data_IF_219417959281
#
_entry.id   IF_219417959281
#
_cell.length_a   1.000
_cell.length_b   1.000
_cell.length_c   1.000
_cell.angle_alpha   90.00
_cell.angle_beta   90.00
_cell.angle_gamma   90.00
#
_symmetry.space_group_name_H-M   'P 1'
#
loop_
_entity.id
_entity.type
_entity.pdbx_description
1 polymer ?
#
# COMPACT_ATOMS: atom_id res chain seq x y z
N UNK A 1 -17.89 -44.48 44.09
CA UNK A 1 -18.00 -42.94 42.66
C UNK A 1 -16.94 -42.38 42.66
N UNK A 2 -15.82 -41.94 41.83
CA UNK A 2 -14.86 -41.45 41.44
C UNK A 2 -15.39 -40.48 40.01
N UNK A 3 -15.44 -38.85 41.11
CA UNK A 3 -16.08 -38.05 40.15
C UNK A 3 -14.73 -37.49 39.49
N UNK A 4 -14.60 -37.58 37.88
CA UNK A 4 -13.45 -37.16 37.22
C UNK A 4 -13.85 -35.56 37.13
N UNK A 5 -13.16 -34.70 37.61
CA UNK A 5 -13.52 -33.16 37.48
C UNK A 5 -12.86 -32.77 35.68
N UNK A 6 -13.40 -32.45 34.69
CA UNK A 6 -13.12 -32.09 33.65
C UNK A 6 -13.03 -30.71 33.79
N UNK A 7 -11.46 -30.50 33.57
CA UNK A 7 -11.24 -28.63 33.31
C UNK A 7 -11.79 -27.99 31.89
N UNK A 8 -12.55 -27.27 31.92
CA UNK A 8 -13.07 -26.22 30.83
C UNK A 8 -12.31 -25.58 30.60
N UNK A 9 -11.33 -25.68 29.80
CA UNK A 9 -10.11 -24.74 29.29
C UNK A 9 -10.91 -24.01 28.49
N UNK A 10 -11.29 -22.62 29.18
CA UNK A 10 -11.69 -21.69 27.80
C UNK A 10 -10.46 -21.15 26.99
N UNK A 11 -10.58 -21.10 26.27
CA UNK A 11 -9.79 -20.88 25.11
C UNK A 11 -10.00 -19.16 24.52
N UNK A 12 -9.31 -18.30 24.89
CA UNK A 12 -9.62 -16.94 24.02
C UNK A 12 -9.24 -17.08 22.50
N UNK A 13 -10.21 -16.96 22.05
CA UNK A 13 -9.65 -17.26 20.46
C UNK A 13 -9.75 -15.72 20.49
N UNK A 14 -9.09 -15.18 19.56
CA UNK A 14 -8.84 -13.77 18.96
C UNK A 14 -9.70 -14.02 18.02
N UNK A 15 -11.19 -13.27 17.29
CA UNK A 15 -10.83 -13.30 16.16
C UNK A 15 -10.46 -12.26 15.28
N UNK A 16 -10.05 -12.82 14.29
CA UNK A 16 -9.35 -11.51 13.06
C UNK A 16 -11.09 -10.55 12.81
N UNK A 17 -10.47 -9.41 12.12
CA UNK A 17 -11.56 -8.64 11.82
C UNK A 17 -11.53 -8.17 10.48
N UNK A 18 -11.99 -7.89 9.44
CA UNK A 18 -11.84 -6.84 8.35
C UNK A 18 -13.21 -6.26 7.80
N UNK A 19 -13.02 -4.80 8.04
CA UNK A 19 -14.64 -4.71 7.10
C UNK A 19 -14.79 -4.20 6.20
N UNK A 20 -16.10 -4.21 5.36
CA UNK A 20 -16.36 -3.69 4.03
C UNK A 20 -14.97 -2.49 3.92
N UNK A 21 -15.67 -1.95 2.80
CA UNK A 21 -14.75 -0.76 1.79
C UNK A 21 -15.71 0.07 1.75
N UNK A 22 -15.46 1.32 2.79
CA UNK A 22 -16.64 2.58 2.61
C UNK A 22 -15.99 3.84 2.30
N UNK A 23 -16.74 4.98 1.90
CA UNK A 23 -16.39 6.01 1.82
C UNK A 23 -15.70 7.02 3.16
N UNK A 24 -14.85 7.33 3.09
CA UNK A 24 -14.43 8.13 4.10
C UNK A 24 -15.54 9.34 4.81
N UNK A 25 -16.11 9.82 4.25
CA UNK A 25 -17.63 10.53 4.23
C UNK A 25 -18.42 9.75 5.12
N UNK A 26 -18.51 8.34 5.21
CA UNK A 26 -19.86 7.91 5.82
C UNK A 26 -19.16 6.71 6.55
N UNK A 27 -17.94 6.61 6.78
CA UNK A 27 -17.43 5.74 7.90
C UNK A 27 -16.53 6.14 8.79
N UNK A 28 -15.96 5.69 10.07
CA UNK A 28 -15.50 6.23 11.07
C UNK A 28 -13.81 5.18 10.96
N UNK A 29 -12.89 5.48 11.77
CA UNK A 29 -12.05 5.09 11.52
C UNK A 29 -12.26 3.76 12.86
N UNK A 30 -11.07 2.65 12.34
CA UNK A 30 -11.56 1.85 13.63
C UNK A 30 -10.10 2.17 14.84
N UNK A 31 -9.79 2.94 15.11
CA UNK A 31 -9.07 3.74 15.58
C UNK A 31 -9.83 4.73 16.55
N UNK A 32 -11.03 5.53 16.17
CA UNK A 32 -11.10 6.17 17.01
C UNK A 32 -11.86 5.76 18.19
N UNK A 33 -11.44 6.44 19.01
CA UNK A 33 -11.69 5.96 20.62
C UNK A 33 -11.01 4.70 21.07
N UNK A 34 -10.15 4.16 20.30
CA UNK A 34 -9.23 2.61 21.01
C UNK A 34 -8.32 2.83 22.20
N UNK A 35 -8.56 1.80 22.91
CA UNK A 35 -7.83 1.92 23.74
C UNK A 35 -6.01 1.54 23.76
N UNK A 36 -5.95 1.15 22.10
CA UNK A 36 -4.65 1.26 21.43
C UNK A 36 -4.71 2.03 20.42
N UNK A 37 -4.53 3.28 20.40
CA UNK A 37 -4.51 4.55 19.63
C UNK A 37 -3.44 4.10 18.32
N UNK A 38 -2.49 3.42 18.10
CA UNK A 38 -2.00 3.44 17.06
C UNK A 38 -0.70 4.40 16.84
N UNK A 39 -0.11 4.47 15.49
CA UNK A 39 0.41 5.45 14.66
C UNK A 39 0.27 5.60 13.33
N UNK A 40 0.66 6.58 12.77
CA UNK A 40 0.71 6.57 11.37
C UNK A 40 2.04 6.55 10.70
N UNK A 41 1.74 5.12 9.84
CA UNK A 41 3.17 4.45 9.02
C UNK A 41 2.98 5.52 7.61
N UNK A 42 2.39 5.76 7.19
CA UNK A 42 2.38 6.78 5.75
C UNK A 42 1.03 7.72 5.78
N UNK A 43 1.85 8.53 5.04
CA UNK A 43 0.41 9.77 4.81
C UNK A 43 1.42 10.77 3.72
N UNK A 44 -0.02 10.87 2.71
CA UNK A 44 0.94 11.91 1.31
C UNK A 44 0.77 13.37 2.00
N UNK A 45 1.98 13.76 1.60
CA UNK A 45 1.84 15.46 1.60
C UNK A 45 1.41 16.15 1.09
N UNK A 46 0.81 15.92 -0.26
CA UNK A 46 -0.01 16.47 -1.20
C UNK A 46 -1.42 16.27 -1.46
N UNK A 47 -2.61 17.00 -1.38
CA UNK A 47 -3.94 16.98 -1.45
C UNK A 47 -4.13 16.15 -2.90
N UNK A 48 -4.76 14.86 -2.94
CA UNK A 48 -5.27 13.77 -3.70
C UNK A 48 -6.46 14.25 -3.76
N UNK A 49 -7.03 14.85 -4.82
CA UNK A 49 -8.18 14.87 -5.19
C UNK A 49 -9.29 13.43 -5.76
N UNK A 50 -10.51 13.41 -5.06
CA UNK A 50 -11.35 12.50 -5.59
C UNK A 50 -12.10 11.46 -4.14
N UNK A 51 -13.08 10.94 -4.13
CA UNK A 51 -13.50 10.15 -3.14
C UNK A 51 -12.57 9.48 -2.40
N UNK A 52 -12.45 9.46 -1.08
CA UNK A 52 -11.61 8.50 -0.68
C UNK A 52 -12.07 7.36 0.18
N UNK A 53 -11.72 6.03 0.12
CA UNK A 53 -12.20 4.91 0.77
C UNK A 53 -11.21 4.61 2.17
N UNK A 54 -12.06 3.71 2.90
CA UNK A 54 -11.72 3.48 3.87
C UNK A 54 -11.32 1.57 4.01
N UNK A 55 -10.72 1.29 4.86
CA UNK A 55 -10.21 -0.05 4.88
C UNK A 55 -9.65 -0.35 5.99
N UNK A 56 -9.96 -1.52 6.73
CA UNK A 56 -9.29 -1.70 8.13
C UNK A 56 -9.73 -3.26 8.39
N UNK A 57 -8.26 -4.14 8.24
CA UNK A 57 -7.44 -5.32 8.52
C UNK A 57 -7.44 -4.99 9.84
N UNK A 58 -7.70 -6.35 11.21
CA UNK A 58 -6.60 -6.95 12.05
C UNK A 58 -6.62 -8.55 11.89
N UNK A 59 -5.78 -8.42 12.78
CA UNK A 59 -4.51 -10.14 13.12
C UNK A 59 -5.63 -10.33 14.22
N UNK A 60 -5.73 -11.85 14.43
CA UNK A 60 -6.20 -12.88 14.90
C UNK A 60 -5.30 -12.80 16.40
N UNK A 61 -4.12 -12.62 16.37
CA UNK A 61 -3.30 -13.03 17.33
C UNK A 61 -2.22 -11.73 17.32
N UNK A 62 -1.32 -11.68 18.62
CA UNK A 62 0.08 -11.01 18.16
C UNK A 62 1.23 -10.97 17.68
N UNK A 63 0.75 -12.67 16.95
CA UNK A 63 1.90 -13.19 15.95
C UNK A 63 1.71 -12.49 14.45
N UNK A 64 0.58 -11.93 14.39
CA UNK A 64 0.61 -12.23 12.76
C UNK A 64 0.90 -10.95 12.52
N UNK A 65 1.75 -10.84 11.24
CA UNK A 65 2.49 -9.67 10.41
C UNK A 65 1.65 -8.97 9.98
N UNK A 66 1.96 -7.45 10.29
CA UNK A 66 1.54 -6.25 9.73
C UNK A 66 1.54 -5.82 8.36
N UNK A 67 2.61 -6.46 8.31
CA UNK A 67 2.89 -7.03 6.66
C UNK A 67 2.12 -7.60 5.23
N UNK A 68 1.68 -9.05 6.58
CA UNK A 68 0.18 -9.46 6.04
C UNK A 68 -1.03 -9.62 5.70
N UNK A 69 -1.39 -8.09 6.77
CA UNK A 69 -2.49 -7.26 6.99
C UNK A 69 -2.48 -6.39 5.69
N UNK A 70 -1.27 -5.93 5.71
CA UNK A 70 -0.95 -4.47 4.74
C UNK A 70 -0.98 -5.13 3.26
N UNK A 71 -0.71 -6.29 2.77
CA UNK A 71 -0.56 -7.27 1.68
C UNK A 71 -1.98 -7.21 1.31
N UNK A 72 -3.26 -8.04 2.68
CA UNK A 72 -4.24 -8.73 2.09
C UNK A 72 -5.34 -6.90 2.39
N UNK A 73 -5.21 -5.96 2.96
CA UNK A 73 -6.10 -4.94 2.39
C UNK A 73 -5.59 -4.38 0.97
N UNK A 74 -4.27 -4.14 0.67
CA UNK A 74 -3.93 -3.57 -0.53
C UNK A 74 -4.75 -4.34 -1.57
N UNK A 75 -4.35 -5.30 -1.59
CA UNK A 75 -5.03 -6.60 -2.45
C UNK A 75 -6.50 -5.94 -2.94
N UNK A 76 -7.34 -6.00 -1.64
CA UNK A 76 -8.67 -5.90 -1.65
C UNK A 76 -8.87 -4.83 -2.42
N UNK A 77 -8.74 -3.44 -1.61
CA UNK A 77 -8.46 -2.30 -2.34
C UNK A 77 -8.29 -1.54 -3.93
N UNK A 78 -6.75 -2.51 -4.46
CA UNK A 78 -7.11 -2.65 -5.71
C UNK A 78 -7.99 -3.39 -6.33
N UNK A 79 -8.62 -4.44 -6.30
CA UNK A 79 -9.47 -5.23 -6.77
C UNK A 79 -10.95 -4.56 -6.38
N UNK A 80 -11.23 -3.50 -5.75
CA UNK A 80 -12.64 -2.56 -5.40
C UNK A 80 -12.03 -1.81 -6.35
N UNK A 81 -10.94 -0.44 -6.63
CA UNK A 81 -10.77 0.45 -7.60
C UNK A 81 -10.69 -0.39 -9.36
N UNK A 82 -10.77 -1.82 -9.36
CA UNK A 82 -10.66 -2.22 -10.89
C UNK A 82 -12.28 -2.89 -11.40
N UNK A 83 -13.06 -2.72 -10.03
CA UNK A 83 -14.29 -3.08 -10.43
C UNK A 83 -14.97 -1.20 -10.64
N UNK A 84 -14.61 -0.86 -9.74
CA UNK A 84 -15.25 1.05 -9.94
C UNK A 84 -15.03 1.70 -11.13
N UNK A 85 -14.08 1.51 -11.80
CA UNK A 85 -13.26 1.89 -13.03
C UNK A 85 -12.12 1.24 -13.81
N UNK A 86 -13.05 0.51 -14.70
CA UNK A 86 -11.65 -0.36 -15.65
C UNK A 86 -10.13 0.34 -15.55
N UNK A 87 -9.38 0.13 -15.25
CA UNK A 87 -7.72 0.20 -15.41
C UNK A 87 -7.57 1.33 -14.47
N UNK A 88 -8.15 1.42 -13.33
CA UNK A 88 -7.78 1.97 -12.29
C UNK A 88 -6.98 1.00 -10.74
N UNK A 89 -6.28 1.80 -10.28
CA UNK A 89 -6.07 0.89 -9.23
C UNK A 89 -5.93 1.88 -7.92
N UNK A 90 -5.86 1.34 -6.74
CA UNK A 90 -5.70 2.24 -5.39
C UNK A 90 -4.38 3.37 -5.10
N UNK A 91 -4.70 4.62 -5.15
CA UNK A 91 -3.51 4.85 -4.68
C UNK A 91 -4.01 5.44 -3.06
N UNK A 92 -2.38 5.20 -2.28
CA UNK A 92 -2.58 5.34 -0.84
C UNK A 92 -2.46 6.48 -0.53
N UNK A 93 -3.57 7.45 0.22
CA UNK A 93 -3.32 8.32 0.86
C UNK A 93 -3.02 8.76 2.54
N UNK A 94 -3.42 7.98 3.18
CA UNK A 94 -2.53 7.14 4.25
C UNK A 94 -2.91 5.63 4.84
N UNK A 95 -1.93 5.34 5.67
CA UNK A 95 -2.04 4.05 6.51
C UNK A 95 -1.88 4.43 7.73
N UNK A 96 -1.97 4.15 9.00
CA UNK A 96 -2.55 3.95 10.42
C UNK A 96 -2.32 2.46 10.64
N UNK A 97 -1.66 2.40 11.69
CA UNK A 97 -0.97 1.41 11.94
C UNK A 97 -1.20 1.13 13.94
N UNK A 98 -1.92 -0.44 14.37
CA UNK A 98 -1.46 -0.23 15.83
C UNK A 98 0.15 -0.91 16.21
N UNK A 99 0.63 0.02 17.30
CA UNK A 99 1.88 0.18 17.60
C UNK A 99 1.86 -1.13 18.83
N UNK A 100 3.22 -1.88 19.06
CA UNK A 100 3.53 -2.94 19.86
C UNK A 100 3.60 -2.08 21.29
N UNK A 101 3.32 -2.73 22.05
CA UNK A 101 3.28 -3.98 21.93
C UNK A 101 2.34 -4.82 21.83
N UNK A 102 2.37 -6.08 21.18
CA UNK A 102 0.82 -6.55 20.51
C UNK A 102 0.49 -7.55 21.44
N UNK A 103 -0.01 -7.24 22.79
CA UNK A 103 -0.50 -7.89 23.91
C UNK A 103 -1.25 -7.25 24.67
N UNK A 104 -3.04 -8.18 25.10
CA UNK A 104 -3.42 -7.92 26.17
C UNK A 104 -5.03 -7.11 24.92
N UNK A 105 -4.86 -8.05 23.64
CA UNK A 105 -6.19 -7.36 22.90
C UNK A 105 -5.35 -6.32 21.65
N UNK A 106 -4.19 -5.80 22.07
CA UNK A 106 -3.85 -5.03 20.88
C UNK A 106 -3.17 -6.09 20.16
N UNK A 107 -3.64 -6.27 19.40
CA UNK A 107 -3.51 -6.85 17.88
C UNK A 107 -3.29 -6.10 16.82
N UNK A 108 -2.08 -6.84 16.10
CA UNK A 108 -1.49 -6.03 14.89
C UNK A 108 -3.00 -5.58 14.01
N UNK A 109 -3.28 -4.59 13.30
CA UNK A 109 -4.23 -3.53 12.95
C UNK A 109 -3.53 -2.89 12.03
N UNK A 110 -4.15 -2.52 10.81
CA UNK A 110 -3.81 -1.57 10.25
C UNK A 110 -5.36 -1.20 9.74
N UNK A 111 -5.48 0.11 9.27
CA UNK A 111 -6.33 1.41 8.50
C UNK A 111 -5.53 2.17 7.33
N UNK A 112 -6.20 1.73 6.01
CA UNK A 112 -5.44 2.19 4.77
C UNK A 112 -6.62 3.69 4.26
N UNK A 113 -6.52 4.80 3.93
CA UNK A 113 -7.18 5.53 3.22
C UNK A 113 -6.75 5.78 1.93
N UNK A 114 -7.52 5.44 1.33
CA UNK A 114 -6.82 5.61 -0.79
C UNK A 114 -8.28 6.36 -1.31
N UNK A 115 -7.39 6.31 -2.24
CA UNK A 115 -8.44 6.67 -3.70
C UNK A 115 -8.18 5.82 -4.96
N UNK A 116 -8.98 5.79 -5.55
CA UNK A 116 -8.66 5.12 -7.28
C UNK A 116 -8.24 5.52 -8.06
N UNK A 117 -7.03 5.87 -8.62
CA UNK A 117 -6.36 6.40 -9.52
C UNK A 117 -6.38 5.76 -10.89
N UNK A 118 -6.38 6.30 -12.06
CA UNK A 118 -5.70 5.24 -13.29
C UNK A 118 -4.34 5.17 -12.81
N UNK A 119 -4.52 3.73 -13.37
CA UNK A 119 -2.59 3.10 -13.49
C UNK A 119 -2.04 3.73 -13.92
N UNK A 120 -0.30 4.11 -13.53
CA UNK A 120 0.47 5.22 -14.00
C UNK A 120 0.32 4.53 -15.37
N UNK A 121 0.87 3.10 -15.46
CA UNK A 121 0.71 2.74 -17.29
C UNK A 121 -0.20 2.92 -18.47
N UNK A 122 -1.35 3.56 -17.65
CA UNK A 122 -2.99 3.63 -18.32
C UNK A 122 -2.93 4.87 -18.69
N UNK A 123 -1.90 6.00 -17.92
CA UNK A 123 -1.94 7.52 -18.40
C UNK A 123 -1.46 7.45 -19.81
N UNK A 124 -2.23 7.44 -20.81
CA UNK A 124 -1.94 7.89 -22.07
C UNK A 124 -2.36 9.73 -21.84
N UNK A 125 -1.15 10.13 -21.51
CA UNK A 125 -1.13 11.97 -21.55
C UNK A 125 -1.26 12.07 -22.72
N UNK A 126 -2.92 12.16 -22.87
CA UNK A 126 -3.19 13.08 -24.01
C UNK A 126 -3.08 14.31 -23.87
N UNK A 127 -1.21 14.49 -24.15
CA UNK A 127 -0.78 15.63 -24.44
C UNK A 127 -0.79 16.20 -26.37
N UNK A 128 -2.46 16.63 -26.32
CA UNK A 128 -2.72 16.84 -27.81
C UNK A 128 -2.03 18.34 -27.87
N UNK A 129 -0.74 18.92 -27.39
CA UNK A 129 0.46 20.11 -27.82
C UNK A 129 1.19 19.54 -27.56
N UNK A 130 1.98 19.77 -28.45
CA UNK A 130 3.64 19.62 -28.39
C UNK A 130 4.48 17.85 -28.75
N UNK A 131 4.56 17.45 -29.96
CA UNK A 131 4.93 16.75 -30.57
C UNK A 131 7.19 17.03 -29.51
N UNK A 132 7.73 16.30 -28.73
CA UNK A 132 9.03 16.83 -27.62
C UNK A 132 9.16 15.26 -27.44
N UNK A 133 9.70 14.11 -28.17
CA UNK A 133 10.85 13.08 -28.74
C UNK A 133 12.10 13.28 -27.07
N UNK A 134 11.20 13.39 -25.64
CA UNK A 134 12.63 13.53 -24.83
C UNK A 134 12.29 12.16 -23.96
N UNK A 135 11.41 12.09 -23.51
CA UNK A 135 10.78 11.15 -22.54
C UNK A 135 11.71 9.61 -22.24
N UNK A 136 11.44 9.35 -23.66
CA UNK A 136 12.85 8.31 -24.07
C UNK A 136 14.00 8.54 -24.12
N UNK A 137 14.43 9.71 -24.05
CA UNK A 137 16.24 9.96 -23.64
C UNK A 137 16.31 10.23 -22.58
N UNK A 138 16.15 10.69 -21.30
CA UNK A 138 15.94 10.84 -19.91
C UNK A 138 15.72 8.98 -19.52
N UNK A 139 14.89 8.52 -19.74
CA UNK A 139 14.45 6.83 -19.55
C UNK A 139 15.83 5.81 -19.84
N UNK A 140 15.83 6.22 -21.19
CA UNK A 140 17.52 5.51 -21.47
C UNK A 140 18.66 5.60 -20.58
N UNK A 141 18.99 6.98 -20.25
CA UNK A 141 19.61 7.32 -19.18
C UNK A 141 19.96 6.65 -18.21
N UNK A 142 18.20 6.67 -17.63
CA UNK A 142 18.38 5.85 -16.07
C UNK A 142 18.76 4.41 -16.18
N UNK A 143 18.31 4.03 -17.61
CA UNK A 143 18.22 2.33 -17.89
C UNK A 143 20.05 2.27 -17.98
N UNK A 144 21.22 3.41 -18.56
CA UNK A 144 22.23 2.98 -18.65
C UNK A 144 23.09 3.10 -17.64
N UNK A 145 22.75 3.84 -16.58
CA UNK A 145 23.17 4.64 -15.23
C UNK A 145 22.85 3.51 -14.33
N UNK A 146 21.56 2.77 -14.52
CA UNK A 146 21.55 1.91 -13.57
C UNK A 146 22.05 0.34 -14.07
N UNK A 147 22.87 0.19 -15.23
CA UNK A 147 23.46 -0.80 -16.15
C UNK A 147 25.53 -1.29 -15.23
N UNK A 148 25.21 0.26 -15.59
CA UNK A 148 26.84 0.78 -14.84
C UNK A 148 27.14 1.10 -13.40
N UNK A 149 25.85 1.20 -12.23
CA UNK A 149 25.95 0.67 -11.21
C UNK A 149 25.88 -0.57 -10.75
N UNK A 150 25.59 -1.53 -11.55
CA UNK A 150 25.55 -2.83 -11.57
C UNK A 150 26.76 -3.45 -12.09
N UNK A 151 27.59 -2.48 -12.50
CA UNK A 151 29.08 -3.29 -13.46
C UNK A 151 28.89 -4.44 -14.14
N UNK A 152 27.55 -4.21 -15.22
CA UNK A 152 27.40 -4.57 -16.75
C UNK A 152 27.92 -3.89 -17.42
N UNK A 153 28.32 -2.56 -17.34
CA UNK A 153 28.75 -1.28 -18.04
C UNK A 153 30.15 -0.95 -17.44
N UNK A 154 31.13 -0.73 -17.95
CA UNK A 154 32.00 -0.25 -17.76
C UNK A 154 32.25 1.11 -17.93
N UNK A 155 33.09 2.16 -17.29
CA UNK A 155 33.08 3.39 -17.05
C UNK A 155 33.17 3.83 -18.40
N UNK A 156 33.74 3.61 -19.87
CA UNK A 156 33.71 4.04 -20.86
C UNK A 156 32.91 3.08 -21.90
N UNK A 157 32.17 2.28 -21.68
CA UNK A 157 30.99 2.24 -22.06
C UNK A 157 29.67 2.84 -22.13
N UNK A 158 30.04 2.96 -20.39
CA UNK A 158 28.91 4.47 -20.23
C UNK A 158 28.94 5.61 -20.42
N UNK A 159 30.18 6.34 -20.80
CA UNK A 159 30.22 7.16 -21.01
C UNK A 159 29.86 6.92 -22.54
N UNK A 160 30.27 6.45 -23.65
CA UNK A 160 29.72 5.96 -24.70
C UNK A 160 28.50 6.19 -25.51
N UNK A 161 27.81 5.64 -24.57
CA UNK A 161 26.30 5.77 -24.76
C UNK A 161 25.31 7.10 -24.16
N UNK A 162 25.94 7.23 -22.75
CA UNK A 162 25.34 8.57 -22.54
C UNK A 162 25.43 9.77 -24.08
N UNK A 163 26.73 9.28 -24.32
CA UNK A 163 27.25 10.82 -25.34
C UNK A 163 25.82 10.34 -26.58
N UNK A 164 25.99 9.59 -26.78
CA UNK A 164 25.08 9.28 -28.28
C UNK A 164 23.59 9.57 -27.82
N UNK A 165 22.95 9.34 -25.94
CA UNK A 165 21.85 9.80 -26.32
C UNK A 165 22.12 11.03 -25.56
N UNK A 166 22.82 11.77 -25.24
CA UNK A 166 22.97 13.48 -25.50
C UNK A 166 22.88 13.77 -26.91
N UNK A 167 23.85 13.22 -27.82
CA UNK A 167 23.56 13.83 -29.18
C UNK A 167 22.41 13.71 -29.93
N UNK A 168 21.90 13.03 -29.92
CA UNK A 168 20.35 12.79 -30.38
C UNK A 168 19.16 14.50 -29.82
#
# INVERSE_FOLDING_TARGET
MKKVLVPFIITLAGCSQMSPIEKVSESQSHFQDAVYTGKDFYITDEPIDGEQYRIFHQGSSGFTATAVLRRSATKRANEFCRKLTKGSEMYTISEHTASPPYVFGNFPRIEIIFVCTPKINDIKIESNDLKVDNNDKYDQLLKIKELHDKGILNDKEFDAEKAKLLAL
#
